data_IF_766866259348
#
_entry.id   IF_766866259348
#
_cell.length_a   1.000
_cell.length_b   1.000
_cell.length_c   1.000
_cell.angle_alpha   90.00
_cell.angle_beta   90.00
_cell.angle_gamma   90.00
#
_symmetry.space_group_name_H-M   'P 1'
#
loop_
_entity.id
_entity.type
_entity.pdbx_description
1 polymer ?
#
# COMPACT_ATOMS: atom_id res chain seq x y z
N UNK A 1 20.83 -9.36 0.65
CA UNK A 1 20.47 -8.53 2.01
C UNK A 1 19.72 -7.46 2.82
N UNK A 2 18.77 -7.80 3.28
CA UNK A 2 17.29 -6.87 3.87
C UNK A 2 18.14 -5.55 3.83
N UNK A 3 17.35 -4.14 3.83
CA UNK A 3 17.26 -3.38 4.31
C UNK A 3 16.81 -3.50 5.92
N UNK A 4 17.58 -1.74 6.40
CA UNK A 4 17.37 -2.49 7.78
C UNK A 4 15.66 -1.72 7.99
N UNK A 5 14.54 -2.46 8.76
CA UNK A 5 13.18 -1.57 8.69
C UNK A 5 13.38 -0.04 9.36
N UNK A 6 12.35 0.69 9.10
CA UNK A 6 12.47 1.82 9.27
C UNK A 6 12.09 1.61 10.80
N UNK A 7 12.21 3.18 11.60
CA UNK A 7 12.25 3.10 13.25
C UNK A 7 10.14 3.12 13.43
N UNK A 8 9.62 2.14 13.89
CA UNK A 8 8.35 1.81 13.93
C UNK A 8 7.69 2.85 15.19
N UNK A 9 8.78 3.73 15.95
CA UNK A 9 7.61 4.25 16.77
C UNK A 9 7.78 5.68 16.14
N UNK A 10 8.37 5.94 15.21
CA UNK A 10 8.17 7.30 14.48
C UNK A 10 6.91 7.44 13.99
N UNK A 11 6.59 8.71 13.53
CA UNK A 11 5.32 9.00 12.77
C UNK A 11 5.85 9.30 11.28
N UNK A 12 4.92 9.27 10.42
CA UNK A 12 5.57 9.27 9.00
C UNK A 12 6.25 10.97 8.90
N UNK A 13 5.39 11.77 9.73
CA UNK A 13 5.57 13.39 10.09
C UNK A 13 7.49 13.30 10.27
N UNK A 14 7.88 12.65 11.18
CA UNK A 14 9.44 12.57 11.55
C UNK A 14 9.89 11.32 10.51
N UNK A 15 9.73 10.82 9.94
CA UNK A 15 10.16 10.19 8.77
C UNK A 15 10.71 11.06 7.99
N UNK A 16 9.46 12.10 7.09
CA UNK A 16 9.57 11.82 5.75
C UNK A 16 10.88 13.84 5.82
N UNK A 17 10.46 14.05 7.33
CA UNK A 17 10.32 15.80 7.15
C UNK A 17 9.36 16.33 7.41
N UNK A 18 8.68 15.74 6.36
CA UNK A 18 7.24 16.72 6.15
C UNK A 18 6.18 17.00 7.16
N UNK A 19 5.16 17.89 6.94
CA UNK A 19 4.62 18.04 8.48
C UNK A 19 2.89 17.78 6.89
N UNK A 20 2.15 17.01 7.45
CA UNK A 20 0.91 16.91 6.76
C UNK A 20 0.23 17.84 7.04
N UNK A 21 0.36 18.72 7.74
CA UNK A 21 -0.58 19.84 8.15
C UNK A 21 -1.68 19.37 9.18
N UNK A 22 -2.44 20.59 9.09
CA UNK A 22 -4.32 20.29 10.34
C UNK A 22 -5.06 19.53 10.25
N UNK A 23 -5.78 18.32 10.76
CA UNK A 23 -6.57 17.93 10.22
C UNK A 23 -8.12 18.66 9.88
N UNK A 24 -7.79 19.51 10.90
CA UNK A 24 -9.04 20.77 10.73
C UNK A 24 -9.13 21.43 9.61
N UNK A 25 -8.11 21.82 9.02
CA UNK A 25 -8.02 22.34 7.53
C UNK A 25 -8.50 21.48 6.53
N UNK A 26 -8.32 20.01 7.16
CA UNK A 26 -8.64 18.86 5.99
C UNK A 26 -10.20 19.55 4.64
N UNK A 27 -10.13 19.42 3.91
CA UNK A 27 -10.99 19.55 3.07
C UNK A 27 -11.80 18.57 2.46
N UNK A 28 -11.55 17.45 2.89
CA UNK A 28 -12.48 16.15 2.99
C UNK A 28 -12.30 15.21 3.62
N UNK A 29 -13.06 14.32 4.54
CA UNK A 29 -13.12 12.98 4.86
C UNK A 29 -11.46 12.37 4.80
N UNK A 30 -11.31 12.09 3.38
CA UNK A 30 -10.37 10.88 3.28
C UNK A 30 -8.75 12.12 3.78
N UNK A 31 -9.29 13.14 3.76
CA UNK A 31 -7.45 13.95 3.82
C UNK A 31 -7.63 14.30 5.21
N UNK A 32 -8.71 14.68 5.52
CA UNK A 32 -8.53 14.77 6.92
C UNK A 32 -7.86 13.11 7.72
N UNK A 33 -8.53 11.70 7.60
CA UNK A 33 -7.86 11.18 7.44
C UNK A 33 -6.38 10.49 7.62
N UNK A 34 -6.05 11.02 6.78
CA UNK A 34 -4.58 11.07 6.11
C UNK A 34 -3.68 11.85 6.76
N UNK A 35 -4.21 13.27 6.98
CA UNK A 35 -3.13 13.81 8.16
C UNK A 35 -3.37 13.17 9.06
N UNK A 36 -4.22 12.50 10.09
CA UNK A 36 -4.21 11.67 11.31
C UNK A 36 -3.31 10.72 11.12
N UNK A 37 -3.71 9.73 10.20
CA UNK A 37 -2.61 8.73 9.72
C UNK A 37 -0.64 9.16 10.27
N UNK A 38 -0.31 10.19 9.55
CA UNK A 38 0.74 10.84 9.35
C UNK A 38 1.30 11.20 10.25
N UNK A 39 0.52 11.49 11.27
CA UNK A 39 0.50 12.08 13.18
C UNK A 39 0.75 10.97 14.41
N UNK A 40 0.63 9.88 13.69
CA UNK A 40 0.97 8.31 14.43
C UNK A 40 1.92 7.80 14.71
N UNK A 41 2.55 7.02 15.50
CA UNK A 41 3.65 5.98 15.21
C UNK A 41 3.14 5.13 14.62
N UNK A 42 3.94 4.92 13.79
CA UNK A 42 3.58 4.24 12.29
C UNK A 42 2.96 2.82 13.01
N UNK A 43 4.08 2.28 13.60
CA UNK A 43 3.14 0.84 14.94
C UNK A 43 2.11 0.61 15.00
N UNK A 44 1.36 2.14 15.49
CA UNK A 44 0.06 2.52 15.51
C UNK A 44 -0.57 1.92 14.50
N UNK A 45 -0.73 2.22 13.26
CA UNK A 45 -1.30 2.41 12.09
C UNK A 45 -2.40 1.39 12.20
N UNK A 46 -3.51 1.40 12.28
CA UNK A 46 -4.14 0.05 11.71
C UNK A 46 -4.05 -0.31 10.62
N UNK A 47 -5.22 -1.93 10.51
CA UNK A 47 -4.76 -2.28 9.03
C UNK A 47 -5.40 -1.51 7.90
N UNK A 48 -6.94 -0.68 8.41
CA UNK A 48 -7.22 0.33 7.51
C UNK A 48 -6.43 1.18 7.27
N UNK A 49 -6.04 2.21 8.09
CA UNK A 49 -4.88 2.68 7.74
C UNK A 49 -3.56 2.49 7.23
N UNK A 50 -3.47 1.26 7.24
CA UNK A 50 -1.99 0.61 6.37
C UNK A 50 -2.58 0.54 4.82
N UNK A 51 -4.00 -0.58 4.82
CA UNK A 51 -4.06 -0.80 3.23
C UNK A 51 -4.90 0.66 2.62
N UNK A 52 -5.00 1.91 3.51
CA UNK A 52 -5.67 3.02 2.50
C UNK A 52 -4.67 4.07 2.12
N UNK A 53 -3.44 3.93 2.79
CA UNK A 53 -2.41 4.68 3.19
C UNK A 53 -1.52 3.96 1.77
N UNK A 54 -1.88 2.78 1.31
CA UNK A 54 -1.39 2.36 0.11
C UNK A 54 -1.80 2.38 -1.16
N UNK A 55 -3.30 2.33 -0.98
CA UNK A 55 -4.14 2.76 -2.16
C UNK A 55 -4.21 4.11 -2.07
N UNK A 56 -3.87 4.66 -1.85
CA UNK A 56 -3.70 6.51 -1.75
C UNK A 56 -2.28 6.86 -2.49
N UNK A 57 -1.50 5.62 -2.69
CA UNK A 57 0.05 6.08 -2.90
C UNK A 57 1.06 7.01 -2.02
N UNK A 58 0.53 6.88 -0.76
CA UNK A 58 1.31 7.86 0.39
C UNK A 58 1.80 6.96 1.55
N UNK A 59 2.88 7.73 2.35
CA UNK A 59 3.28 6.95 3.09
C UNK A 59 4.28 6.70 2.35
N UNK A 60 4.87 6.11 1.14
CA UNK A 60 5.65 5.15 1.31
C UNK A 60 7.50 6.01 1.25
N UNK A 61 8.56 4.96 1.03
CA UNK A 61 8.72 4.03 1.22
C UNK A 61 8.50 3.22 2.73
N UNK A 62 8.28 3.80 3.74
CA UNK A 62 7.70 3.79 5.36
C UNK A 62 6.88 2.79 5.57
N UNK A 63 5.71 2.62 4.37
CA UNK A 63 4.66 1.95 4.85
C UNK A 63 5.21 0.64 4.63
N UNK A 64 5.88 0.70 3.54
CA UNK A 64 6.15 -0.88 3.47
C UNK A 64 6.64 -2.01 4.33
N UNK A 65 7.51 -1.72 4.47
CA UNK A 65 7.63 -2.62 6.66
C UNK A 65 6.48 -3.26 6.93
N UNK A 66 5.26 -2.08 7.23
CA UNK A 66 4.13 -2.18 7.81
C UNK A 66 3.16 -3.78 7.15
N UNK A 67 3.09 -3.17 5.58
CA UNK A 67 2.33 -4.11 4.65
C UNK A 67 2.87 -5.06 4.33
N UNK A 68 3.84 -5.53 4.51
CA UNK A 68 4.25 -6.63 3.73
C UNK A 68 4.32 -7.66 4.56
N UNK A 69 4.54 -8.03 5.85
CA UNK A 69 4.07 -8.97 6.67
C UNK A 69 2.24 -9.26 6.50
N UNK A 70 1.68 -8.32 6.21
CA UNK A 70 0.24 -8.24 6.13
C UNK A 70 -0.22 -9.02 4.58
N UNK A 71 0.61 -9.04 3.34
CA UNK A 71 0.94 -9.48 2.47
C UNK A 71 1.10 -11.20 2.30
N UNK A 72 2.38 -11.01 3.16
CA UNK A 72 2.51 -12.56 3.38
C UNK A 72 1.42 -13.49 3.88
N UNK A 73 0.62 -12.63 4.61
CA UNK A 73 0.14 -13.45 5.45
C UNK A 73 -1.22 -13.89 4.70
N UNK A 74 -1.24 -12.55 3.50
CA UNK A 74 -2.79 -12.98 2.78
C UNK A 74 -2.58 -11.77 1.98
N UNK A 75 -2.35 -12.24 0.72
CA UNK A 75 -2.08 -11.54 -0.69
C UNK A 75 -3.10 -10.75 -1.11
N UNK A 76 -4.22 -10.92 -0.40
CA UNK A 76 -5.58 -10.42 -1.17
C UNK A 76 -5.88 -9.11 0.04
N UNK A 77 -4.97 -8.94 0.99
CA UNK A 77 -5.29 -8.21 1.96
C UNK A 77 -6.00 -6.78 1.45
N UNK A 78 -7.18 -6.50 2.01
CA UNK A 78 -7.84 -5.75 1.52
C UNK A 78 -7.89 -3.95 2.23
N UNK A 79 -7.70 -3.19 1.66
CA UNK A 79 -7.02 -1.53 1.56
C UNK A 79 -8.66 -0.92 2.09
N UNK A 80 -9.64 -1.57 1.94
CA UNK A 80 -10.91 -0.85 1.56
C UNK A 80 -11.56 -0.73 0.98
N UNK A 81 -11.32 -1.14 0.03
CA UNK A 81 -12.17 -1.05 -1.55
C UNK A 81 -12.42 -2.44 -2.63
N UNK A 82 -11.86 -3.50 -1.94
CA UNK A 82 -12.09 -4.74 -2.18
C UNK A 82 -10.65 -5.70 -1.88
N UNK A 83 -10.83 -6.96 -2.18
CA UNK A 83 -9.84 -8.02 -1.39
C UNK A 83 -8.79 -7.46 -2.88
N UNK A 84 -7.47 -7.56 -2.27
CA UNK A 84 -6.17 -7.46 -3.50
C UNK A 84 -6.10 -5.96 -4.18
N UNK A 85 -6.48 -5.16 -3.17
CA UNK A 85 -6.90 -3.73 -3.75
C UNK A 85 -4.75 -3.10 -3.82
N UNK A 86 -4.51 -3.72 -2.53
CA UNK A 86 -3.40 -3.25 -1.72
C UNK A 86 -2.16 -3.41 -2.75
N UNK A 87 -2.45 -4.74 -2.68
CA UNK A 87 -1.53 -5.33 -3.92
C UNK A 87 -1.13 -5.25 -5.29
N UNK A 88 -2.54 -4.91 -5.68
CA UNK A 88 -2.85 -4.24 -6.96
C UNK A 88 -2.35 -2.83 -7.46
N UNK A 89 -2.50 -1.90 -6.11
CA UNK A 89 -1.70 -0.50 -6.34
C UNK A 89 -0.12 -0.47 -5.93
N UNK A 90 0.67 -1.49 -5.36
CA UNK A 90 1.73 -1.96 -4.89
C UNK A 90 2.11 -1.87 -6.56
N UNK A 91 1.98 -3.14 -7.08
CA UNK A 91 2.22 -3.92 -8.85
C UNK A 91 1.98 -2.46 -9.46
N UNK A 92 0.79 -1.46 -9.31
CA UNK A 92 1.11 -0.90 -10.68
C UNK A 92 1.68 0.94 -10.02
N UNK A 93 2.49 0.74 -9.10
CA UNK A 93 3.05 2.00 -8.03
C UNK A 93 4.31 2.15 -8.82
N UNK A 94 4.84 3.67 -8.84
CA UNK A 94 5.94 3.97 -9.92
C UNK A 94 7.38 2.99 -8.80
N UNK A 95 8.36 2.41 -9.86
CA UNK A 95 9.15 2.11 -9.09
C UNK A 95 9.83 2.81 -8.33
N UNK A 96 10.11 3.31 -7.91
CA UNK A 96 11.41 4.45 -7.07
C UNK A 96 10.38 4.15 -5.34
N UNK A 97 9.14 3.53 -5.50
CA UNK A 97 8.99 2.87 -3.75
C UNK A 97 9.98 1.85 -3.15
N UNK A 98 10.40 1.03 -4.31
CA UNK A 98 11.21 -0.28 -4.47
C UNK A 98 12.68 0.01 -3.59
N UNK A 99 12.95 1.62 -4.01
CA UNK A 99 14.56 2.11 -4.46
C UNK A 99 15.25 1.25 -2.78
N UNK A 100 14.32 1.19 -1.54
CA UNK A 100 14.83 1.31 -0.26
C UNK A 100 14.33 -0.28 -0.06
N UNK A 101 13.35 -1.07 -0.93
CA UNK A 101 13.56 -2.24 -0.34
C UNK A 101 12.96 -3.37 -1.83
N UNK A 102 14.82 -3.36 -2.53
CA UNK A 102 14.52 -4.14 -3.51
C UNK A 102 13.78 -5.56 -2.97
N UNK A 103 14.33 -6.11 -2.21
CA UNK A 103 13.80 -7.65 -1.23
C UNK A 103 12.99 -7.74 -1.56
N UNK A 104 11.65 -6.49 -1.16
CA UNK A 104 10.19 -6.38 -1.52
C UNK A 104 9.88 -6.64 -3.10
N UNK A 105 10.43 -5.91 -3.62
CA UNK A 105 10.06 -5.69 -4.98
C UNK A 105 10.74 -7.39 -5.37
N UNK A 106 11.46 -7.92 -5.27
CA UNK A 106 11.86 -9.48 -6.00
C UNK A 106 10.88 -10.62 -5.12
N UNK A 107 10.13 -10.33 -4.42
CA UNK A 107 9.18 -10.69 -3.83
C UNK A 107 7.60 -10.53 -4.50
N UNK A 108 7.83 -9.84 -5.09
CA UNK A 108 5.85 -8.87 -5.86
C UNK A 108 5.87 -10.08 -6.61
N UNK A 109 6.49 -10.82 -7.91
CA UNK A 109 5.94 -12.18 -8.60
C UNK A 109 5.42 -12.75 -7.85
N UNK A 110 5.88 -12.93 -6.62
CA UNK A 110 5.24 -14.74 -5.98
C UNK A 110 4.01 -14.11 -5.14
N UNK A 111 4.06 -12.77 -4.84
CA UNK A 111 2.60 -12.41 -4.25
C UNK A 111 1.57 -12.37 -5.39
N UNK A 112 1.75 -12.38 -6.24
CA UNK A 112 0.92 -11.83 -7.68
C UNK A 112 0.44 -13.35 -8.00
N UNK A 113 1.25 -14.49 -7.85
CA UNK A 113 0.92 -15.51 -8.00
C UNK A 113 -0.10 -15.78 -6.74
N UNK A 114 0.60 -16.07 -6.07
CA UNK A 114 -0.63 -16.36 -5.09
C UNK A 114 -1.85 -15.54 -5.05
N UNK A 115 -1.94 -14.54 -5.31
CA UNK A 115 -3.00 -14.23 -5.29
C UNK A 115 -3.93 -14.31 -6.43
N UNK A 116 -3.50 -14.31 -7.48
CA UNK A 116 -4.29 -14.99 -8.37
C UNK A 116 -4.98 -16.42 -7.91
N UNK A 117 -4.05 -17.27 -7.08
CA UNK A 117 -4.50 -18.22 -7.08
C UNK A 117 -5.55 -18.69 -5.87
N UNK A 118 -6.11 -17.29 -5.24
CA UNK A 118 -7.02 -17.34 -4.07
C UNK A 118 -7.91 -16.12 -4.41
N UNK A 119 -7.92 -15.79 -5.68
CA UNK A 119 -8.93 -14.89 -6.77
C UNK A 119 -9.92 -15.47 -7.14
N UNK A 120 -10.31 -16.19 -6.58
CA UNK A 120 -11.20 -16.96 -7.08
C UNK A 120 -12.08 -16.80 -8.19
N UNK A 121 -13.26 -17.60 -8.92
CA UNK A 121 -13.95 -17.30 -9.84
C UNK A 121 -15.51 -16.38 -9.29
N UNK A 122 -15.47 -16.74 -7.87
CA UNK A 122 -16.52 -15.56 -6.98
C UNK A 122 -16.03 -14.33 -6.97
N UNK A 123 -14.51 -13.66 -6.79
CA UNK A 123 -14.25 -12.62 -6.78
C UNK A 123 -13.08 -12.19 -7.47
N UNK A 124 -13.23 -11.50 -9.27
CA UNK A 124 -11.93 -11.50 -9.99
C UNK A 124 -11.68 -9.85 -9.99
N UNK A 125 -12.04 -9.34 -8.60
CA UNK A 125 -11.95 -8.36 -8.73
C UNK A 125 -10.53 -7.38 -8.37
N UNK A 126 -9.65 -8.55 -8.16
CA UNK A 126 -7.76 -8.04 -8.10
C UNK A 126 -7.70 -8.05 -9.73
N UNK A 127 -7.92 -9.31 -10.66
CA UNK A 127 -7.46 -9.80 -11.61
C UNK A 127 -8.39 -8.55 -12.44
N UNK A 128 -9.55 -7.97 -12.46
CA UNK A 128 -9.76 -6.69 -13.05
C UNK A 128 -9.29 -5.68 -12.95
N UNK A 129 -8.76 -5.29 -11.89
CA UNK A 129 -7.72 -3.72 -11.42
C UNK A 129 -6.74 -4.05 -12.31
N UNK A 130 -5.83 -5.14 -12.55
CA UNK A 130 -4.87 -5.36 -13.37
C UNK A 130 -4.84 -5.03 -14.90
N UNK A 131 -6.17 -5.99 -15.00
CA UNK A 131 -6.46 -5.64 -16.57
C UNK A 131 -6.66 -4.74 -16.92
N UNK A 132 -7.20 -3.85 -16.33
CA UNK A 132 -8.03 -2.43 -16.58
C UNK A 132 -7.04 -1.38 -17.30
N UNK A 133 -5.86 -0.98 -17.19
CA UNK A 133 -4.90 -0.30 -17.87
C UNK A 133 -3.96 -1.03 -18.99
N UNK A 134 -4.10 -2.53 -18.87
CA UNK A 134 -3.74 -3.14 -20.24
C UNK A 134 -4.87 -3.02 -21.51
N UNK A 135 -5.97 -3.35 -21.00
CA UNK A 135 -7.68 -3.01 -22.11
C UNK A 135 -7.30 -1.64 -22.26
N UNK A 136 -7.11 -0.91 -21.90
CA UNK A 136 -7.07 0.93 -22.17
C UNK A 136 -5.56 1.04 -23.48
N UNK A 137 -4.26 0.19 -22.85
CA UNK A 137 -3.36 -0.11 -23.89
C UNK A 137 -3.60 -0.79 -25.27
N UNK A 138 -4.00 -1.88 -25.03
CA UNK A 138 -4.43 -2.68 -26.28
C UNK A 138 -5.54 -2.20 -26.79
N UNK A 139 -6.36 -1.28 -26.46
CA UNK A 139 -7.60 -0.81 -27.65
C UNK A 139 -6.71 0.11 -28.62
N UNK A 140 -5.78 0.66 -28.12
CA UNK A 140 -5.47 1.69 -28.74
C UNK A 140 -4.55 1.10 -30.36
#
# INVERSE_FOLDING_TARGET
MAAKPFDPSKTLEELTGLNAGNPEDAETPLVEWVIRSWKKPIRNLSDDEIGRLVVQKDGFPYILDLVWPKLENDPLFDGGYYPGDVLSNLIRSDPQIWNDRPDYQAQLGALYQRALERDSDENDAFRSSLDLPDEDSSVS
#
